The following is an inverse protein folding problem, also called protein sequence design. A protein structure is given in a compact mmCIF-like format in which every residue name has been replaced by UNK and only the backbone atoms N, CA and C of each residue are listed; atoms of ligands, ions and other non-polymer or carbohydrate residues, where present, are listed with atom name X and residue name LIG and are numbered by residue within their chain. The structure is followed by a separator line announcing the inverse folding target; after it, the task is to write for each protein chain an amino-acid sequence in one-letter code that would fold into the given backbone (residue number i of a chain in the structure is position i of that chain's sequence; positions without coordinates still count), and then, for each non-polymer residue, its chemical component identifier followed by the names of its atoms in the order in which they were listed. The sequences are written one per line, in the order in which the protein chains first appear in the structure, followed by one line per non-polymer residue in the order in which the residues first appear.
data_IF_899215879003
#
_entry.id   IF_899215879003
#
_cell.length_a   1.000
_cell.length_b   1.000
_cell.length_c   1.000
_cell.angle_alpha   90.00
_cell.angle_beta   90.00
_cell.angle_gamma   90.00
#
_symmetry.space_group_name_H-M   'P 1'
#
loop_
_entity.id
_entity.type
_entity.pdbx_description
1 polymer ?
#
# COMPACT_ATOMS: atom_id res chain seq x y z
N UNK A 1 53.77 14.86 -41.17
CA UNK A 1 52.26 13.82 -41.16
C UNK A 1 51.61 13.16 -40.01
N UNK A 2 50.72 14.26 -39.88
CA UNK A 2 50.24 13.82 -38.28
C UNK A 2 48.48 13.51 -38.42
N UNK A 3 48.85 11.65 -37.84
CA UNK A 3 48.01 10.71 -37.59
C UNK A 3 46.91 10.82 -36.52
N UNK A 4 45.47 11.59 -37.48
CA UNK A 4 44.50 11.76 -36.45
C UNK A 4 43.74 10.26 -35.94
N UNK A 5 43.73 10.30 -34.14
CA UNK A 5 43.17 10.11 -33.62
C UNK A 5 41.76 9.69 -33.63
N UNK A 6 41.28 9.26 -34.41
CA UNK A 6 39.73 9.05 -34.80
C UNK A 6 38.95 8.36 -32.95
N UNK A 7 38.58 8.97 -32.35
CA UNK A 7 38.14 8.28 -31.38
C UNK A 7 36.51 7.87 -31.53
N UNK A 8 37.08 6.39 -31.87
CA UNK A 8 35.59 5.49 -31.95
C UNK A 8 34.79 5.98 -30.62
N UNK A 9 33.79 6.25 -29.92
CA UNK A 9 32.65 6.58 -29.06
C UNK A 9 31.85 5.49 -29.23
N UNK A 10 32.20 4.15 -28.39
CA UNK A 10 31.94 3.17 -28.51
C UNK A 10 30.75 3.16 -27.44
N UNK A 11 29.04 2.85 -28.21
CA UNK A 11 28.25 2.62 -27.04
C UNK A 11 28.57 1.67 -25.77
N UNK A 12 27.99 2.35 -24.85
CA UNK A 12 28.29 1.59 -23.41
C UNK A 12 26.78 0.65 -23.35
N UNK A 13 27.29 -1.04 -23.38
CA UNK A 13 25.94 -1.91 -23.67
C UNK A 13 25.13 -1.24 -22.39
N UNK A 14 23.59 -1.17 -22.78
CA UNK A 14 22.50 -1.18 -21.57
C UNK A 14 22.49 -1.81 -20.47
N UNK A 15 22.96 -3.16 -20.51
CA UNK A 15 23.20 -4.12 -19.58
C UNK A 15 24.16 -3.57 -18.59
N UNK A 16 25.07 -2.89 -18.73
CA UNK A 16 26.52 -2.06 -17.58
C UNK A 16 26.25 -0.94 -17.31
N UNK A 17 24.82 -0.13 -18.02
CA UNK A 17 24.70 1.02 -17.37
C UNK A 17 23.41 0.37 -16.22
N UNK A 18 22.49 -0.60 -16.29
CA UNK A 18 21.60 -1.01 -15.64
C UNK A 18 22.03 -2.07 -14.10
N UNK A 19 23.36 -2.41 -14.54
CA UNK A 19 24.11 -3.04 -13.20
C UNK A 19 24.60 -2.06 -12.05
N UNK A 20 25.17 -0.83 -13.04
CA UNK A 20 25.79 0.39 -12.69
C UNK A 20 24.83 1.19 -11.83
N UNK A 21 23.57 1.03 -12.44
CA UNK A 21 22.81 1.87 -11.86
C UNK A 21 21.94 1.30 -10.35
N UNK A 22 21.81 -0.33 -10.18
CA UNK A 22 21.35 -1.29 -9.38
C UNK A 22 22.53 -0.93 -8.38
N UNK A 23 23.64 -0.70 -8.39
CA UNK A 23 24.93 -1.00 -7.45
C UNK A 23 24.58 0.71 -6.87
N UNK A 24 24.07 1.54 -7.79
CA UNK A 24 24.22 3.23 -6.64
C UNK A 24 22.60 3.21 -6.21
N UNK A 25 21.99 2.34 -6.39
CA UNK A 25 20.49 1.91 -5.73
C UNK A 25 20.81 1.56 -4.70
N UNK A 26 21.57 0.21 -4.68
CA UNK A 26 21.65 -0.45 -3.63
C UNK A 26 22.59 0.42 -2.25
N UNK A 27 23.30 1.10 -2.41
CA UNK A 27 24.02 2.01 -1.85
C UNK A 27 23.91 3.38 -1.33
N UNK A 28 22.49 4.16 -2.10
CA UNK A 28 22.33 5.27 -1.97
C UNK A 28 20.80 4.96 -1.27
N UNK A 29 20.41 5.66 -0.11
CA UNK A 29 19.37 5.77 0.77
C UNK A 29 18.22 6.24 -0.05
N UNK A 30 18.15 7.39 -0.75
CA UNK A 30 17.38 8.37 -1.49
C UNK A 30 17.05 8.07 -2.63
N UNK A 31 17.84 7.07 -3.26
CA UNK A 31 16.69 6.92 -4.79
C UNK A 31 15.95 5.80 -4.55
N UNK A 32 14.48 6.28 -5.14
CA UNK A 32 13.47 5.37 -5.64
C UNK A 32 13.30 5.09 -6.69
N UNK A 33 12.71 3.86 -7.85
CA UNK A 33 12.00 3.77 -8.21
C UNK A 33 10.78 3.68 -8.32
N UNK A 34 10.02 4.28 -9.24
CA UNK A 34 8.62 4.88 -9.07
C UNK A 34 8.01 4.60 -10.50
N UNK A 35 7.16 3.96 -10.72
CA UNK A 35 6.46 3.68 -12.24
C UNK A 35 7.37 3.24 -13.34
N UNK A 36 8.68 2.36 -12.92
CA UNK A 36 9.56 2.48 -14.01
C UNK A 36 10.86 3.19 -14.03
N UNK A 37 10.56 4.43 -13.55
CA UNK A 37 11.26 5.89 -13.85
C UNK A 37 11.74 6.09 -12.15
N UNK A 38 13.43 6.23 -12.17
CA UNK A 38 14.34 6.35 -11.18
C UNK A 38 14.39 8.09 -10.80
N UNK A 39 14.02 8.19 -9.29
CA UNK A 39 14.10 9.14 -8.87
C UNK A 39 14.94 9.53 -7.86
N UNK A 40 15.47 10.63 -7.85
CA UNK A 40 16.81 10.95 -7.06
C UNK A 40 15.81 11.93 -5.48
N UNK A 41 15.35 11.24 -4.79
CA UNK A 41 14.32 11.98 -3.19
C UNK A 41 15.26 12.55 -2.46
N UNK A 42 16.22 12.91 -2.69
CA UNK A 42 17.38 13.28 -1.47
C UNK A 42 16.97 14.65 -0.43
N UNK A 43 16.05 15.39 -0.99
CA UNK A 43 15.06 16.62 -0.25
C UNK A 43 14.26 15.74 0.37
N UNK A 44 13.49 14.46 0.09
CA UNK A 44 13.14 13.65 1.06
C UNK A 44 13.52 13.53 2.27
N UNK A 45 14.97 12.26 1.84
CA UNK A 45 15.70 12.32 2.69
C UNK A 45 16.27 13.33 3.72
N UNK A 46 16.72 14.27 3.53
CA UNK A 46 17.27 15.50 4.34
C UNK A 46 15.54 15.59 5.45
N UNK A 47 14.69 15.91 4.96
CA UNK A 47 13.30 16.01 5.79
C UNK A 47 13.48 15.11 6.47
N UNK A 48 13.54 13.18 6.34
CA UNK A 48 13.16 12.13 7.17
C UNK A 48 14.81 12.20 8.56
N UNK A 49 16.16 12.91 7.53
CA UNK A 49 17.14 13.42 8.22
C UNK A 49 17.08 14.13 9.52
N UNK A 50 16.28 15.12 9.41
CA UNK A 50 15.92 16.24 10.45
C UNK A 50 15.28 15.59 11.53
N UNK A 51 14.56 14.55 11.27
CA UNK A 51 14.08 13.68 12.32
C UNK A 51 13.06 12.07 12.59
N UNK A 52 14.27 11.40 12.55
CA UNK A 52 14.21 10.42 11.51
C UNK A 52 12.98 9.37 12.64
N UNK A 53 12.45 9.53 13.88
CA UNK A 53 11.85 8.95 14.51
C UNK A 53 10.11 9.69 13.90
N UNK A 54 10.41 10.92 14.10
CA UNK A 54 8.70 11.25 13.40
C UNK A 54 8.87 12.33 11.97
N UNK A 55 9.19 11.79 11.32
CA UNK A 55 9.45 12.56 9.97
C UNK A 55 8.28 13.85 9.53
N UNK A 56 8.63 15.00 9.06
CA UNK A 56 7.71 15.55 8.71
C UNK A 56 7.04 15.38 7.45
N UNK A 57 5.93 14.32 7.80
CA UNK A 57 4.91 14.11 6.67
C UNK A 57 4.33 15.08 5.73
N UNK A 58 4.24 16.03 6.47
CA UNK A 58 3.48 17.60 5.12
C UNK A 58 4.32 17.94 4.22
N UNK A 59 5.88 18.29 4.66
CA UNK A 59 7.23 18.43 3.94
C UNK A 59 7.65 17.10 2.86
N UNK A 60 6.81 16.15 3.23
CA UNK A 60 7.68 15.55 2.27
C UNK A 60 6.21 14.97 1.42
N UNK A 61 5.21 15.27 1.57
CA UNK A 61 4.08 15.44 0.39
C UNK A 61 4.39 16.08 -0.22
N UNK A 62 4.58 17.35 0.27
CA UNK A 62 5.05 19.05 -0.63
C UNK A 62 6.02 18.68 -1.71
N UNK A 63 7.19 17.62 -0.97
CA UNK A 63 8.30 18.14 -1.91
C UNK A 63 8.08 16.83 -2.82
N UNK A 64 7.55 15.64 -2.68
CA UNK A 64 6.82 14.75 -3.66
C UNK A 64 5.81 15.20 -4.56
N UNK A 65 4.88 15.99 -4.75
CA UNK A 65 4.07 16.72 -5.29
C UNK A 65 4.80 18.27 -6.63
N UNK A 66 5.44 19.14 -5.52
CA UNK A 66 6.07 19.98 -5.79
C UNK A 66 7.59 19.88 -6.45
N UNK A 67 8.00 19.52 -5.91
CA UNK A 67 9.69 19.14 -6.51
C UNK A 67 10.02 18.39 -7.52
N UNK A 68 9.33 16.83 -7.26
CA UNK A 68 9.33 16.32 -8.20
C UNK A 68 8.28 15.25 -8.88
N UNK A 69 7.25 16.56 -8.71
CA UNK A 69 6.17 16.12 -9.85
C UNK A 69 5.17 15.07 -9.86
N UNK A 70 5.71 14.59 -8.63
CA UNK A 70 4.98 13.09 -8.45
C UNK A 70 3.28 13.35 -8.93
N UNK A 71 2.67 12.26 -9.08
CA UNK A 71 1.18 12.26 -8.91
C UNK A 71 0.39 12.76 -7.53
N UNK A 72 -0.23 13.41 -6.98
CA UNK A 72 -1.27 13.40 -5.66
C UNK A 72 -1.30 12.31 -5.07
N UNK A 73 -1.97 11.18 -6.35
CA UNK A 73 -2.27 9.51 -5.90
C UNK A 73 -1.58 8.81 -5.55
N UNK A 74 0.28 9.28 -5.51
CA UNK A 74 1.54 9.05 -5.14
C UNK A 74 1.62 9.18 -3.44
N UNK A 75 1.13 7.73 -2.77
CA UNK A 75 1.12 7.82 -1.36
C UNK A 75 2.40 7.54 -0.76
N UNK A 76 3.63 8.33 -1.41
CA UNK A 76 4.51 8.38 -1.09
C UNK A 76 5.61 8.32 0.13
N UNK A 77 4.55 9.09 1.05
CA UNK A 77 4.75 9.45 2.33
C UNK A 77 4.25 8.06 3.13
N UNK A 78 3.39 8.10 2.97
CA UNK A 78 2.35 6.58 3.67
C UNK A 78 3.48 5.21 3.58
N UNK A 79 3.76 5.16 2.93
CA UNK A 79 4.79 4.03 1.70
C UNK A 79 6.17 4.26 2.91
N UNK A 80 6.91 5.32 2.96
CA UNK A 80 7.70 5.29 3.55
C UNK A 80 7.91 5.33 5.20
N UNK A 81 6.49 5.60 5.59
CA UNK A 81 6.06 5.38 7.34
C UNK A 81 6.10 3.73 7.40
N UNK A 82 5.63 3.26 6.19
CA UNK A 82 5.10 1.58 6.50
C UNK A 82 6.78 0.89 6.15
N UNK A 83 7.44 1.55 5.63
CA UNK A 83 9.02 1.50 5.64
C UNK A 83 9.80 2.09 6.82
N UNK A 84 9.36 1.85 7.48
CA UNK A 84 10.39 2.30 8.96
C UNK A 84 11.15 3.57 8.41
N UNK A 85 10.21 4.49 8.22
CA UNK A 85 10.85 5.76 7.84
C UNK A 85 12.14 5.75 6.83
N UNK A 86 12.22 5.14 6.03
CA UNK A 86 13.23 5.00 4.65
C UNK A 86 12.37 4.71 3.07
N UNK A 87 13.15 5.90 3.00
CA UNK A 87 12.64 5.49 1.60
C UNK A 87 13.20 4.19 0.72
N UNK A 88 11.72 3.54 0.12
CA UNK A 88 12.05 2.28 -0.55
C UNK A 88 13.05 2.48 -1.81
N UNK A 89 13.59 1.34 -1.74
CA UNK A 89 14.11 1.14 -3.70
C UNK A 89 13.63 1.06 -4.75
N UNK A 90 12.02 0.65 -4.35
CA UNK A 90 10.62 0.65 -5.10
C UNK A 90 9.74 0.59 -4.79
N UNK A 91 9.12 1.59 -5.11
CA UNK A 91 7.99 2.42 -4.62
C UNK A 91 6.99 0.61 -4.66
N UNK A 92 6.60 1.07 -5.84
CA UNK A 92 5.70 0.13 -6.65
C UNK A 92 5.47 -1.66 -5.60
N UNK A 93 6.82 -2.03 -5.57
CA UNK A 93 7.18 -3.00 -4.80
C UNK A 93 6.34 -2.55 -2.89
N UNK A 94 7.06 -1.64 -2.17
CA UNK A 94 6.58 -1.67 -1.53
C UNK A 94 5.05 -1.15 -1.19
N UNK A 95 4.69 -0.52 -2.01
CA UNK A 95 3.21 0.03 -1.83
C UNK A 95 2.16 -1.52 -2.06
N UNK A 96 2.54 -2.23 -2.88
CA UNK A 96 2.07 -3.81 -2.85
C UNK A 96 2.17 -4.24 -1.75
N UNK A 97 3.41 -4.68 -0.71
CA UNK A 97 3.42 -5.02 0.60
C UNK A 97 2.26 -4.30 1.74
N UNK A 98 2.50 -3.33 1.54
CA UNK A 98 1.92 -2.65 2.36
C UNK A 98 0.41 -2.56 1.90
N UNK A 99 -0.18 -2.56 0.97
CA UNK A 99 -1.51 -2.94 0.49
C UNK A 99 -2.30 -4.15 0.92
N UNK A 100 -1.24 -5.03 0.96
CA UNK A 100 -1.42 -6.78 1.21
C UNK A 100 -1.22 -6.89 2.59
N UNK A 101 -0.10 -6.53 3.35
CA UNK A 101 -0.42 -6.06 4.80
C UNK A 101 -1.98 -5.42 5.41
N UNK A 102 -1.97 -4.44 4.97
CA UNK A 102 -3.39 -3.77 5.31
C UNK A 102 -4.98 -4.58 4.75
N UNK A 103 -4.75 -5.35 3.82
CA UNK A 103 -5.82 -6.31 3.74
C UNK A 103 -5.91 -7.86 4.82
N UNK A 104 -4.76 -8.46 5.34
CA UNK A 104 -4.50 -9.40 5.84
C UNK A 104 -4.98 -9.08 7.24
N UNK A 105 -4.46 -7.78 7.48
CA UNK A 105 -5.28 -7.10 8.64
C UNK A 105 -6.25 -6.58 9.01
N UNK A 106 -7.37 -6.86 7.96
CA UNK A 106 -8.80 -6.53 8.29
C UNK A 106 -9.51 -7.80 8.42
N UNK A 107 -10.57 -7.80 9.59
CA UNK A 107 -10.88 -8.47 10.25
C UNK A 107 -12.23 -9.48 9.66
N UNK A 108 -11.43 -10.81 8.94
CA UNK A 108 -12.60 -11.93 8.20
C UNK A 108 -14.18 -11.24 8.29
N UNK A 109 -14.71 -10.83 6.96
CA UNK A 109 -16.07 -10.61 7.40
C UNK A 109 -16.32 -11.77 8.31
N UNK A 110 -17.34 -11.79 9.83
CA UNK A 110 -18.02 -12.66 9.67
C UNK A 110 -19.00 -13.56 9.38
N UNK A 111 -18.71 -14.63 9.08
CA UNK A 111 -19.46 -15.61 8.11
C UNK A 111 -20.83 -15.52 7.88
N UNK A 112 -21.43 -15.05 6.66
CA UNK A 112 -22.67 -15.34 6.36
C UNK A 112 -23.07 -15.78 7.01
N UNK A 113 -24.53 -14.64 7.54
CA UNK A 113 -25.30 -16.21 8.35
C UNK A 113 -26.00 -16.99 7.14
N UNK A 114 -26.07 -17.77 7.55
CA UNK A 114 -27.18 -18.47 7.05
C UNK A 114 -28.42 -19.33 7.75
N UNK A 115 -29.18 -19.62 6.90
CA UNK A 115 -30.54 -20.58 7.49
C UNK A 115 -29.75 -22.26 8.25
N UNK A 116 -29.71 -22.14 9.77
CA UNK A 116 -29.27 -23.65 10.20
C UNK A 116 -30.33 -24.98 10.15
N UNK A 117 -31.45 -24.64 9.09
CA UNK A 117 -32.13 -25.71 8.91
C UNK A 117 -32.57 -25.83 7.09
N UNK A 118 -31.91 -24.89 6.59
CA UNK A 118 -31.53 -24.79 4.77
C UNK A 118 -30.54 -24.33 4.28
N UNK A 119 -29.42 -23.72 5.28
CA UNK A 119 -28.24 -23.06 4.47
C UNK A 119 -28.37 -21.88 3.78
N UNK A 120 -29.44 -21.65 3.39
CA UNK A 120 -29.92 -20.52 2.85
C UNK A 120 -29.10 -19.31 3.17
N UNK A 121 -28.84 -18.05 2.65
CA UNK A 121 -28.79 -17.06 2.91
C UNK A 121 -30.05 -15.93 2.74
N UNK A 122 -30.79 -16.04 2.50
CA UNK A 122 -31.93 -15.13 1.88
C UNK A 122 -32.39 -15.34 3.70
N UNK A 123 -31.79 -14.10 4.18
CA UNK A 123 -32.48 -14.47 5.88
C UNK A 123 -32.96 -12.79 6.02
N UNK A 124 -33.40 -12.05 6.66
CA UNK A 124 -34.05 -10.31 7.64
C UNK A 124 -33.92 -10.70 8.86
N UNK A 125 -33.26 -10.04 9.29
CA UNK A 125 -33.03 -9.22 11.06
C UNK A 125 -34.24 -8.66 10.88
N UNK A 126 -34.45 -9.01 12.44
CA UNK A 126 -36.15 -8.60 13.03
C UNK A 126 -35.40 -7.59 14.59
N UNK A 127 -36.37 -7.21 15.70
CA UNK A 127 -35.75 -7.37 16.39
C UNK A 127 -37.70 -7.19 17.05
N UNK A 128 -37.64 -8.01 18.09
CA UNK A 128 -39.16 -8.36 19.29
C UNK A 128 -38.96 -8.01 20.40
N UNK A 129 -39.94 -7.75 21.16
CA UNK A 129 -40.06 -6.92 22.30
C UNK A 129 -39.94 -8.46 23.11
N UNK A 130 -39.53 -8.41 24.05
CA UNK A 130 -39.42 -9.39 24.74
C UNK A 130 -39.52 -9.51 25.77
N UNK A 131 -40.78 -8.98 27.12
CA UNK A 131 -40.67 -8.44 28.36
C UNK A 131 -41.38 -6.98 28.08
N UNK A 132 -40.58 -6.64 29.55
CA UNK A 132 -40.85 -4.84 30.03
C UNK A 132 -39.71 -3.59 28.97
N UNK A 133 -38.77 -4.33 28.60
CA UNK A 133 -37.69 -3.48 28.15
C UNK A 133 -36.37 -4.47 27.63
N UNK A 134 -36.75 -5.71 26.98
CA UNK A 134 -35.66 -6.27 26.30
C UNK A 134 -36.25 -6.78 24.65
N UNK A 135 -35.07 -5.81 24.00
CA UNK A 135 -35.37 -6.10 22.20
C UNK A 135 -34.60 -7.43 22.29
N UNK A 136 -35.04 -8.72 21.82
CA UNK A 136 -34.33 -9.87 21.46
C UNK A 136 -34.41 -9.82 19.71
N UNK A 137 -32.84 -10.04 18.92
CA UNK A 137 -33.04 -10.29 17.75
C UNK A 137 -32.83 -11.47 17.61
N UNK A 138 -33.92 -11.77 16.17
CA UNK A 138 -33.94 -12.96 15.49
C UNK A 138 -34.14 -12.86 13.59
N UNK A 139 -33.89 -13.83 13.21
CA UNK A 139 -33.62 -14.35 12.28
C UNK A 139 -34.79 -14.98 11.23
N UNK A 140 -35.36 -14.51 10.49
CA UNK A 140 -36.43 -15.45 9.92
C UNK A 140 -35.59 -15.64 7.85
N UNK A 141 -35.50 -16.94 8.03
CA UNK A 141 -34.83 -17.17 6.45
C UNK A 141 -36.43 -17.35 5.39
N UNK A 142 -36.45 -16.58 4.54
CA UNK A 142 -37.41 -16.40 3.64
C UNK A 142 -37.67 -17.76 2.48
N UNK A 143 -37.07 -18.66 2.61
CA UNK A 143 -36.78 -19.73 1.89
C UNK A 143 -36.95 -21.32 2.34
N UNK A 144 -37.17 -21.07 3.86
CA UNK A 144 -38.07 -22.15 4.52
C UNK A 144 -38.44 -21.56 5.75
N UNK A 145 -39.07 -20.16 5.74
CA UNK A 145 -39.37 -19.74 6.78
C UNK A 145 -39.22 -20.06 8.17
N UNK A 146 -37.77 -20.47 8.53
CA UNK A 146 -37.13 -20.86 9.68
C UNK A 146 -37.32 -19.26 10.45
N UNK A 147 -37.41 -19.46 11.43
CA UNK A 147 -36.93 -18.05 12.56
C UNK A 147 -36.11 -18.76 13.54
N UNK A 148 -34.67 -18.11 13.96
CA UNK A 148 -33.85 -18.40 14.18
C UNK A 148 -33.17 -17.42 15.22
N UNK A 149 -32.24 -17.70 16.22
CA UNK A 149 -31.21 -16.62 16.78
C UNK A 149 -29.88 -16.27 16.22
N UNK A 150 -29.52 -15.51 16.11
CA UNK A 150 -28.06 -15.61 15.59
C UNK A 150 -27.32 -16.71 15.98
N UNK A 151 -26.60 -17.95 15.33
CA UNK A 151 -25.61 -18.92 16.14
C UNK A 151 -24.65 -18.50 17.00
N UNK A 152 -24.12 -18.73 17.76
CA UNK A 152 -23.65 -18.09 18.80
C UNK A 152 -22.00 -18.58 18.00
#
# INVERSE_FOLDING_TARGET
MSKGLQFCIMPLKEDYVENYVRIIMEKNKYYCKIDGKIYNLKKIQDIIDENPEHPDIAKIYIAAVEEYHLSTNTMLDSVITFNNNEIPADYNEALKRMQEYNQASLPKSPPKLCCPRCGSTDIIRRQGLVGTNLFEEYYICYSCMNTFRRPR
#
